data_IF_615985430685
#
_entry.id   IF_615985430685
#
_cell.length_a   1.000
_cell.length_b   1.000
_cell.length_c   1.000
_cell.angle_alpha   90.00
_cell.angle_beta   90.00
_cell.angle_gamma   90.00
#
_symmetry.space_group_name_H-M   'P 1'
#
loop_
_entity.id
_entity.type
_entity.pdbx_description
1 polymer ?
#
# COMPACT_ATOMS: atom_id res chain seq x y z
N UNK A 1 8.28 -14.66 16.86
CA UNK A 1 7.07 -15.03 15.78
C UNK A 1 7.15 -14.03 15.29
N UNK A 2 6.82 -14.29 13.76
CA UNK A 2 6.41 -13.18 12.59
C UNK A 2 5.08 -12.55 13.56
N UNK A 3 5.16 -11.15 13.49
CA UNK A 3 3.84 -10.22 13.57
C UNK A 3 2.70 -10.90 12.91
N UNK A 4 1.61 -10.95 14.03
CA UNK A 4 0.22 -11.61 13.65
C UNK A 4 -0.30 -10.44 12.83
N UNK A 5 0.05 -9.12 12.66
CA UNK A 5 -0.51 -7.82 12.44
C UNK A 5 0.12 -8.13 10.40
N UNK A 6 1.50 -7.93 10.69
CA UNK A 6 2.09 -8.10 9.15
C UNK A 6 1.75 -9.28 8.37
N UNK A 7 1.19 -10.39 8.90
CA UNK A 7 0.56 -11.54 8.00
C UNK A 7 -1.19 -10.30 7.18
N UNK A 8 -1.89 -10.02 8.35
CA UNK A 8 -3.26 -9.27 7.58
C UNK A 8 -2.82 -8.38 6.86
N UNK A 9 -1.53 -7.30 6.51
CA UNK A 9 -1.60 -6.25 5.81
C UNK A 9 -0.98 -7.09 4.65
N UNK A 10 -0.49 -7.88 4.51
CA UNK A 10 -0.07 -8.62 3.33
C UNK A 10 -1.00 -9.38 2.39
N UNK A 11 -1.95 -9.73 3.41
CA UNK A 11 -3.01 -10.56 2.61
C UNK A 11 -4.21 -9.69 2.11
N UNK A 12 -4.20 -8.18 2.86
CA UNK A 12 -5.29 -7.07 2.76
C UNK A 12 -4.43 -6.90 0.76
N UNK A 13 -2.92 -6.75 1.16
CA UNK A 13 -2.21 -5.83 -0.10
C UNK A 13 -2.39 -6.51 -1.18
N UNK A 14 -2.02 -8.28 -0.80
CA UNK A 14 -2.52 -9.23 -2.13
C UNK A 14 -4.04 -8.86 -2.89
N UNK A 15 -4.61 -8.60 -1.83
CA UNK A 15 -6.23 -8.60 -2.61
C UNK A 15 -6.47 -7.44 -3.44
N UNK A 16 -5.60 -6.50 -2.92
CA UNK A 16 -6.29 -4.76 -3.16
C UNK A 16 -5.53 -4.92 -4.95
N UNK A 17 -3.85 -5.81 -4.90
CA UNK A 17 -3.26 -5.88 -6.30
C UNK A 17 -3.90 -7.12 -7.06
N UNK A 18 -4.26 -7.56 -6.85
CA UNK A 18 -4.93 -9.09 -8.14
C UNK A 18 -7.00 -8.35 -8.14
N UNK A 19 -7.17 -7.26 -7.23
CA UNK A 19 -8.38 -6.67 -7.96
C UNK A 19 -7.84 -5.69 -8.92
N UNK A 20 -7.03 -5.19 -8.93
CA UNK A 20 -6.75 -3.94 -9.81
C UNK A 20 -6.15 -4.34 -11.10
N UNK A 21 -5.21 -5.49 -10.98
CA UNK A 21 -5.06 -6.40 -12.20
C UNK A 21 -6.15 -6.73 -12.77
N UNK A 22 -6.76 -7.95 -12.04
CA UNK A 22 -8.18 -8.22 -12.93
C UNK A 22 -8.79 -7.32 -13.59
N UNK A 23 -9.09 -6.39 -12.96
CA UNK A 23 -9.93 -4.73 -13.77
C UNK A 23 -9.31 -4.19 -14.73
N UNK A 24 -7.85 -4.60 -14.67
CA UNK A 24 -6.89 -3.69 -15.98
C UNK A 24 -6.71 -4.49 -17.22
N UNK A 25 -7.17 -5.77 -17.31
CA UNK A 25 -7.50 -6.90 -18.36
C UNK A 25 -8.37 -6.45 -19.07
N UNK A 26 -9.54 -6.05 -18.44
CA UNK A 26 -10.68 -5.29 -19.66
C UNK A 26 -10.70 -4.32 -20.10
N UNK A 27 -10.45 -3.96 -21.36
CA UNK A 27 -9.85 -3.12 -21.94
C UNK A 27 -11.50 -2.24 -21.97
N UNK A 28 -12.06 -1.92 -21.85
CA UNK A 28 -13.45 -1.67 -22.16
C UNK A 28 -13.80 -1.04 -20.05
N UNK A 29 -13.24 -1.65 -19.33
CA UNK A 29 -13.58 -1.31 -18.12
C UNK A 29 -13.32 0.65 -18.04
N UNK A 30 -14.67 1.07 -17.55
CA UNK A 30 -14.96 2.47 -17.57
C UNK A 30 -14.09 3.34 -16.17
N UNK A 31 -13.91 2.68 -15.55
CA UNK A 31 -13.44 2.75 -13.93
C UNK A 31 -11.55 2.57 -13.59
N UNK A 32 -10.91 2.94 -14.60
CA UNK A 32 -9.39 3.25 -14.26
C UNK A 32 -8.78 3.79 -13.00
N UNK A 33 -9.73 4.72 -12.73
CA UNK A 33 -9.64 5.54 -11.73
C UNK A 33 -9.94 5.00 -10.36
N UNK A 34 -10.76 3.76 -10.17
CA UNK A 34 -10.37 2.51 -9.31
C UNK A 34 -9.55 1.89 -9.33
N UNK A 35 -9.42 1.53 -10.25
CA UNK A 35 -7.84 0.69 -10.41
C UNK A 35 -6.73 0.69 -9.98
N UNK A 36 -6.63 2.71 -10.64
CA UNK A 36 -5.50 3.51 -9.84
C UNK A 36 -5.28 3.39 -8.28
N UNK A 37 -6.59 3.34 -7.99
CA UNK A 37 -6.89 3.69 -6.38
C UNK A 37 -6.82 2.04 -5.36
N UNK A 38 -6.73 1.08 -6.20
CA UNK A 38 -6.59 0.01 -5.66
C UNK A 38 -4.82 -0.48 -5.75
N UNK A 39 -4.38 -0.08 -6.91
CA UNK A 39 -3.18 0.06 -7.06
C UNK A 39 -2.25 0.60 -5.65
N UNK A 40 -2.54 2.37 -5.73
CA UNK A 40 -2.15 3.03 -4.81
C UNK A 40 -2.52 2.30 -3.07
N UNK A 41 -3.32 1.38 -3.05
CA UNK A 41 -4.16 0.98 -1.62
C UNK A 41 -3.01 -0.19 -1.63
N UNK A 42 -3.10 -0.99 -2.66
CA UNK A 42 -1.99 -2.07 -2.24
C UNK A 42 -0.33 -1.61 -1.75
N UNK A 43 0.16 -0.56 -2.76
CA UNK A 43 1.59 -0.13 -2.66
C UNK A 43 1.51 0.55 -1.07
N UNK A 44 0.64 0.89 -0.47
CA UNK A 44 0.47 1.64 0.72
C UNK A 44 0.50 0.29 1.86
N UNK A 45 0.07 -0.77 1.43
CA UNK A 45 -0.23 -1.76 2.41
C UNK A 45 0.72 -2.67 2.32
N UNK A 46 1.67 -2.88 1.43
CA UNK A 46 3.22 -3.58 1.36
C UNK A 46 4.22 -2.60 2.10
N UNK A 47 4.26 -1.44 1.65
CA UNK A 47 5.00 -0.64 2.66
C UNK A 47 4.59 -0.90 4.20
N UNK A 48 3.26 -0.47 4.50
CA UNK A 48 3.16 -0.78 6.10
C UNK A 48 2.97 -2.39 6.78
N UNK A 49 2.92 -3.11 6.02
CA UNK A 49 2.98 -4.60 5.97
C UNK A 49 4.86 -4.76 6.42
N UNK A 50 5.81 -3.91 6.01
CA UNK A 50 7.22 -4.02 6.00
C UNK A 50 7.59 -3.41 7.06
N UNK A 51 7.02 -2.12 7.18
CA UNK A 51 7.11 -1.59 8.58
C UNK A 51 6.82 -1.89 10.23
N UNK A 52 5.69 -2.79 9.87
CA UNK A 52 5.23 -3.00 10.75
C UNK A 52 6.09 -4.58 11.22
N UNK A 53 6.51 -5.62 10.05
CA UNK A 53 7.08 -6.44 10.28
C UNK A 53 9.05 -6.30 10.72
N UNK A 54 9.31 -5.18 10.42
CA UNK A 54 10.29 -5.10 11.18
C UNK A 54 10.28 -4.03 12.47
N UNK A 55 9.36 -3.83 12.88
CA UNK A 55 9.27 -3.18 14.18
C UNK A 55 9.58 -1.56 13.68
N UNK A 56 9.24 -0.59 12.74
CA UNK A 56 9.53 0.53 12.94
C UNK A 56 8.65 1.38 12.66
N UNK A 57 8.71 3.12 13.04
CA UNK A 57 7.79 3.74 13.02
C UNK A 57 6.68 4.44 12.28
N UNK A 58 5.60 3.15 12.75
CA UNK A 58 4.62 3.20 12.11
C UNK A 58 3.49 4.61 12.41
N UNK A 59 3.45 4.90 10.92
CA UNK A 59 2.30 6.26 10.52
C UNK A 59 1.64 6.25 10.13
N UNK A 60 0.59 6.65 10.58
CA UNK A 60 -1.16 6.28 10.30
C UNK A 60 -1.60 7.35 8.56
N UNK A 61 -0.77 7.65 7.65
CA UNK A 61 -0.52 8.11 6.72
C UNK A 61 -1.13 7.45 4.96
N UNK A 62 -1.28 7.93 4.46
CA UNK A 62 -1.25 7.48 3.11
C UNK A 62 -0.54 7.84 1.99
N UNK A 63 0.50 8.69 2.46
CA UNK A 63 2.22 9.36 1.25
C UNK A 63 2.71 8.12 1.08
N UNK A 64 2.78 7.39 0.28
CA UNK A 64 3.74 6.44 -0.13
C UNK A 64 5.23 6.66 -0.36
N UNK A 65 5.33 8.04 -0.37
CA UNK A 65 6.92 9.07 -0.39
C UNK A 65 7.30 8.60 0.85
N UNK A 66 6.56 8.95 2.45
CA UNK A 66 7.00 9.33 3.59
C UNK A 66 6.86 7.46 3.83
N UNK A 67 5.49 7.27 3.23
CA UNK A 67 6.04 5.60 3.93
C UNK A 67 7.21 4.83 3.59
N UNK A 68 7.57 4.58 2.33
CA UNK A 68 8.80 4.77 1.73
C UNK A 68 9.97 4.97 2.28
N UNK A 69 10.15 6.46 2.70
CA UNK A 69 11.35 6.86 3.91
C UNK A 69 11.39 6.05 4.83
N UNK A 70 10.46 5.58 5.86
CA UNK A 70 10.33 4.61 6.56
C UNK A 70 11.42 3.25 6.49
N UNK A 71 10.54 2.95 5.39
CA UNK A 71 11.14 1.27 5.02
C UNK A 71 12.55 1.47 4.49
N UNK A 72 13.55 2.80 3.81
CA UNK A 72 14.28 3.13 3.71
C UNK A 72 15.30 2.98 4.46
N UNK A 73 15.20 3.47 6.05
CA UNK A 73 16.04 3.47 7.19
C UNK A 73 16.61 1.93 7.50
N UNK A 74 15.49 0.61 6.86
CA UNK A 74 16.38 -0.50 6.87
C UNK A 74 16.63 -1.30 5.69
N UNK A 75 16.09 -0.52 4.93
CA UNK A 75 16.10 -1.11 3.52
C UNK A 75 16.19 -0.07 2.38
N UNK A 76 17.79 0.62 2.54
CA UNK A 76 17.87 1.08 1.49
C UNK A 76 17.65 1.27 -0.11
N UNK A 77 17.67 0.15 -0.52
CA UNK A 77 17.38 -0.35 -1.59
C UNK A 77 16.19 -0.01 -2.51
N UNK A 78 14.95 0.17 -1.25
CA UNK A 78 13.63 0.56 -1.92
C UNK A 78 14.04 1.66 -2.54
N UNK A 79 15.00 2.95 -2.54
CA UNK A 79 15.09 4.18 -3.21
C UNK A 79 14.85 3.98 -4.27
N UNK A 80 14.74 3.02 -5.19
CA UNK A 80 14.41 2.68 -6.51
C UNK A 80 13.14 2.93 -6.61
N UNK A 81 12.24 2.56 -5.49
CA UNK A 81 10.66 3.07 -5.79
C UNK A 81 9.89 4.17 -5.83
N UNK A 82 11.01 5.35 -5.25
CA UNK A 82 10.29 6.74 -5.00
C UNK A 82 9.89 7.21 -6.24
N UNK A 83 10.25 6.86 -7.37
CA UNK A 83 9.62 7.24 -8.59
C UNK A 83 8.08 6.94 -9.20
N UNK A 84 7.53 5.53 -8.52
CA UNK A 84 6.79 5.17 -8.66
C UNK A 84 5.99 5.16 -7.12
N UNK A 85 6.45 5.64 -6.29
CA UNK A 85 5.31 5.95 -4.97
C UNK A 85 4.84 7.10 -5.06
N UNK A 86 5.68 8.20 -5.90
CA UNK A 86 5.34 9.88 -6.30
C UNK A 86 3.98 9.05 -7.02
N UNK A 87 4.70 8.82 -8.24
CA UNK A 87 2.89 8.97 -9.15
C UNK A 87 1.61 8.35 -8.59
N UNK A 88 2.12 7.03 -8.01
CA UNK A 88 1.12 6.42 -7.01
C UNK A 88 -0.03 6.86 -5.86
N UNK A 89 0.81 8.28 -5.48
CA UNK A 89 0.40 9.11 -4.59
C UNK A 89 -0.71 9.68 -5.02
N UNK A 90 -0.49 10.34 -5.80
CA UNK A 90 -1.87 10.85 -6.53
C UNK A 90 -2.76 10.34 -7.79
N UNK A 91 -3.34 9.15 -6.93
CA UNK A 91 -4.40 8.40 -6.91
C UNK A 91 -4.94 8.23 -6.10
N UNK A 92 -4.31 8.78 -4.47
CA UNK A 92 -4.63 8.69 -3.30
C UNK A 92 -6.30 9.43 -3.53
N UNK A 93 -7.50 8.68 -2.98
CA UNK A 93 -8.79 9.07 -2.93
C UNK A 93 -9.04 9.26 -1.34
N UNK A 94 -9.18 10.16 -0.59
CA UNK A 94 -9.73 10.30 0.86
C UNK A 94 -10.98 9.14 0.61
N UNK A 95 -10.59 7.90 1.29
CA UNK A 95 -11.97 7.36 1.35
C UNK A 95 -12.26 6.44 3.18
N UNK A 96 -12.52 6.75 4.05
CA UNK A 96 -12.55 6.43 4.94
C UNK A 96 -12.87 4.74 5.11
N UNK A 97 -12.43 4.12 4.89
CA UNK A 97 -12.11 3.19 4.74
C UNK A 97 -11.11 2.54 5.66
N UNK A 98 -11.46 2.59 6.78
CA UNK A 98 -10.86 1.70 7.98
C UNK A 98 -11.05 0.34 7.65
N UNK A 99 -9.80 -0.66 7.89
CA UNK A 99 -9.71 -1.71 7.79
C UNK A 99 -10.22 -2.50 9.49
N UNK A 100 -11.27 -3.03 9.83
CA UNK A 100 -11.38 -3.31 10.71
C UNK A 100 -10.58 -3.18 11.84
N UNK A 101 -9.24 -3.81 11.78
CA UNK A 101 -8.21 -4.57 12.44
C UNK A 101 -7.48 -3.20 13.53
N UNK A 102 -7.96 -2.10 12.86
CA UNK A 102 -7.25 -0.63 13.16
C UNK A 102 -7.83 -0.19 13.69
N UNK A 103 -8.98 -0.36 14.64
CA UNK A 103 -9.69 0.25 15.54
C UNK A 103 -9.47 0.99 17.20
N UNK A 104 -7.83 0.23 17.44
CA UNK A 104 -7.36 -0.35 18.57
C UNK A 104 -6.09 0.16 18.40
#
# INVERSE_FOLDING_TARGET
MLNPLFKEWLEEAERDFHFACRNLEDPENPYLDLVCFHFHQSAEKYLKSFIVAHDLEFKRIQDLVELLRICEEKEPSFSTLSSACEFLTDFYIETVILSPGLRE
#
